data_IF_798030395526
#
_entry.id   IF_798030395526
#
_cell.length_a   1.000
_cell.length_b   1.000
_cell.length_c   1.000
_cell.angle_alpha   90.00
_cell.angle_beta   90.00
_cell.angle_gamma   90.00
#
_symmetry.space_group_name_H-M   'P 1'
#
loop_
_entity.id
_entity.type
_entity.pdbx_description
1 polymer ?
#
# COMPACT_ATOMS: atom_id res chain seq x y z
N UNK A 1 38.38 -19.37 16.65
CA UNK A 1 37.52 -19.47 14.92
C UNK A 1 36.18 -19.63 14.82
N UNK A 2 35.25 -20.69 15.20
CA UNK A 2 33.71 -20.52 15.06
C UNK A 2 33.66 -19.21 15.92
N UNK A 3 33.76 -19.05 16.48
CA UNK A 3 32.66 -17.47 17.40
C UNK A 3 32.73 -16.47 16.50
N UNK A 4 34.00 -16.20 15.70
CA UNK A 4 34.62 -15.17 14.95
C UNK A 4 33.59 -15.08 13.93
N UNK A 5 33.08 -16.65 13.19
CA UNK A 5 32.53 -16.85 11.96
C UNK A 5 31.00 -16.88 12.47
N UNK A 6 30.71 -17.04 13.31
CA UNK A 6 29.10 -16.83 13.74
C UNK A 6 29.22 -15.10 14.11
N UNK A 7 29.96 -14.59 14.51
CA UNK A 7 29.54 -12.82 14.61
C UNK A 7 29.54 -12.26 13.09
N UNK A 8 30.58 -12.62 12.49
CA UNK A 8 30.75 -12.21 11.60
C UNK A 8 29.53 -12.56 10.89
N UNK A 9 28.54 -13.79 10.58
CA UNK A 9 27.50 -14.08 10.32
C UNK A 9 26.44 -12.97 10.49
N UNK A 10 26.13 -13.34 11.83
CA UNK A 10 25.14 -12.10 12.17
C UNK A 10 25.44 -10.74 12.04
N UNK A 11 26.29 -9.98 12.11
CA UNK A 11 26.50 -8.71 11.34
C UNK A 11 26.17 -8.75 10.08
N UNK A 12 27.11 -9.24 9.11
CA UNK A 12 26.55 -9.80 7.49
C UNK A 12 25.13 -10.06 7.51
N UNK A 13 24.51 -10.77 7.87
CA UNK A 13 22.47 -10.71 7.96
C UNK A 13 22.07 -9.37 8.48
N UNK A 14 22.55 -8.58 9.69
CA UNK A 14 22.30 -7.70 10.07
C UNK A 14 22.07 -6.53 9.26
N UNK A 15 23.09 -6.27 8.37
CA UNK A 15 22.97 -5.43 7.40
C UNK A 15 22.58 -5.45 5.68
N UNK A 16 22.14 -6.74 5.78
CA UNK A 16 21.44 -7.40 4.52
C UNK A 16 20.17 -6.85 4.66
N UNK A 17 19.63 -7.18 6.22
CA UNK A 17 18.23 -6.55 6.65
C UNK A 17 17.99 -5.60 7.13
N UNK A 18 18.79 -4.54 7.19
CA UNK A 18 18.57 -2.93 7.32
C UNK A 18 18.85 -2.48 5.71
N UNK A 19 19.49 -3.32 4.92
CA UNK A 19 19.40 -2.36 3.85
C UNK A 19 18.07 -2.65 2.86
N UNK A 20 17.32 -3.73 3.26
CA UNK A 20 16.18 -4.30 2.82
C UNK A 20 15.00 -3.18 3.56
N UNK A 21 15.46 -2.79 5.04
CA UNK A 21 14.45 -1.89 5.71
C UNK A 21 14.58 -0.91 5.09
N UNK A 22 15.33 0.19 4.71
CA UNK A 22 15.92 1.05 3.90
C UNK A 22 14.99 1.32 3.17
N UNK A 23 14.99 0.50 2.00
CA UNK A 23 14.54 0.20 0.46
C UNK A 23 13.11 0.42 1.00
N UNK A 24 12.59 -0.55 1.87
CA UNK A 24 10.43 -0.32 2.51
C UNK A 24 10.82 1.35 2.27
N UNK A 25 11.33 1.77 3.25
CA UNK A 25 10.95 3.40 3.69
C UNK A 25 11.26 4.64 3.09
N UNK A 26 12.12 3.93 1.96
CA UNK A 26 12.80 5.03 0.32
C UNK A 26 11.79 4.81 -0.78
N UNK A 27 10.90 3.85 -0.57
CA UNK A 27 10.55 3.04 -1.99
C UNK A 27 9.78 4.84 -2.53
N UNK A 28 9.36 5.01 -3.88
CA UNK A 28 8.84 6.18 -3.88
C UNK A 28 7.15 5.94 -4.16
N UNK A 29 6.47 6.87 -2.68
CA UNK A 29 5.38 6.66 -2.64
C UNK A 29 4.60 7.64 -3.71
N UNK A 30 3.26 7.16 -3.91
CA UNK A 30 2.41 7.59 -5.04
C UNK A 30 2.01 8.87 -4.29
N UNK A 31 1.46 9.79 -5.15
CA UNK A 31 1.11 11.08 -4.86
C UNK A 31 -0.18 10.96 -5.04
N UNK A 32 -1.02 11.58 -4.92
CA UNK A 32 -2.58 12.52 -5.21
C UNK A 32 -2.78 13.16 -7.04
N UNK A 33 -1.70 13.15 -7.35
CA UNK A 33 -1.30 13.96 -8.97
C UNK A 33 -1.31 12.79 -9.79
N UNK A 34 -0.29 11.96 -9.15
CA UNK A 34 0.14 10.71 -9.96
C UNK A 34 -0.78 9.59 -10.43
N UNK A 35 -1.80 9.43 -9.16
CA UNK A 35 -2.86 8.88 -9.66
C UNK A 35 -4.21 9.06 -10.48
N UNK A 36 -4.58 8.05 -10.81
CA UNK A 36 -5.32 8.37 -12.34
C UNK A 36 -6.71 8.75 -11.94
N UNK A 37 -7.44 9.16 -12.60
CA UNK A 37 -8.84 9.66 -12.42
C UNK A 37 -8.98 11.25 -12.67
N UNK A 38 -10.17 11.95 -12.85
CA UNK A 38 -10.93 13.14 -13.27
C UNK A 38 -10.60 13.83 -11.61
N UNK A 39 -10.19 15.67 -11.24
CA UNK A 39 -10.22 16.35 -10.34
C UNK A 39 -11.49 16.07 -9.66
N UNK A 40 -12.45 15.99 -10.56
CA UNK A 40 -13.68 15.46 -9.14
C UNK A 40 -13.72 14.25 -8.11
N UNK A 41 -12.45 13.48 -8.46
CA UNK A 41 -12.88 12.72 -7.17
C UNK A 41 -11.12 12.42 -6.84
N UNK A 42 -10.46 13.50 -6.57
CA UNK A 42 -9.42 14.26 -6.12
C UNK A 42 -9.30 14.19 -3.94
N UNK A 43 -10.84 14.11 -3.25
CA UNK A 43 -10.65 13.84 -2.21
C UNK A 43 -10.51 12.04 -2.50
N UNK A 44 -11.09 11.69 -2.99
CA UNK A 44 -10.75 9.78 -2.95
C UNK A 44 -8.96 9.57 -3.16
N UNK A 45 -8.59 10.33 -3.97
CA UNK A 45 -6.96 10.17 -4.54
C UNK A 45 -6.48 9.77 -3.08
N UNK A 46 -6.77 11.29 -2.72
CA UNK A 46 -5.93 11.80 -1.04
C UNK A 46 -6.25 10.86 -0.34
N UNK A 47 -7.16 10.46 -0.04
CA UNK A 47 -7.53 9.08 0.98
C UNK A 47 -6.78 7.97 0.87
N UNK A 48 -6.43 7.52 -0.48
CA UNK A 48 -6.09 6.37 -1.43
C UNK A 48 -4.28 6.11 -0.82
N UNK A 49 -3.94 7.78 -1.29
CA UNK A 49 -2.29 7.98 -0.75
C UNK A 49 -1.96 8.21 0.53
N UNK A 50 -2.93 8.31 1.33
CA UNK A 50 -2.82 8.63 2.90
C UNK A 50 -2.60 6.99 3.51
N UNK A 51 -3.28 6.22 2.91
CA UNK A 51 -3.72 5.40 3.42
C UNK A 51 -2.80 4.16 2.74
N UNK A 52 -3.11 3.92 1.58
CA UNK A 52 -3.20 2.49 0.67
C UNK A 52 -1.38 3.49 -0.33
N UNK A 53 -1.31 4.54 -0.35
CA UNK A 53 -0.47 4.84 -0.93
C UNK A 53 0.93 5.09 -0.67
N UNK A 54 1.15 4.53 0.55
CA UNK A 54 2.40 4.89 1.65
C UNK A 54 2.80 3.57 1.58
N UNK A 55 2.05 2.58 1.05
CA UNK A 55 2.77 0.51 0.83
C UNK A 55 2.89 0.43 -0.74
N UNK A 56 1.73 0.75 -1.82
CA UNK A 56 1.36 0.74 -2.71
C UNK A 56 1.64 1.62 -3.98
N UNK A 57 1.74 1.78 -4.94
CA UNK A 57 2.04 2.91 -5.98
C UNK A 57 0.50 2.95 -6.73
N UNK A 58 0.16 2.08 -6.98
CA UNK A 58 -1.39 1.89 -7.04
C UNK A 58 -2.01 0.73 -7.07
N UNK A 59 -2.89 -0.09 -6.78
CA UNK A 59 -3.48 -1.29 -6.85
C UNK A 59 -4.37 -1.50 -8.26
N UNK A 60 -4.42 -2.13 -9.60
CA UNK A 60 -5.05 -2.04 -10.39
C UNK A 60 -6.23 -2.31 -9.96
N UNK A 61 -7.41 -1.94 -10.46
CA UNK A 61 -8.68 -2.23 -9.93
C UNK A 61 -8.98 -3.84 -10.62
N UNK A 62 -8.39 -4.47 -11.61
CA UNK A 62 -8.64 -5.74 -12.14
C UNK A 62 -8.13 -6.78 -11.37
N UNK A 63 -7.29 -6.56 -10.26
CA UNK A 63 -6.87 -7.30 -9.36
C UNK A 63 -8.10 -7.85 -8.15
N UNK A 64 -9.36 -6.91 -8.46
CA UNK A 64 -10.70 -6.78 -7.22
C UNK A 64 -11.51 -8.05 -8.19
N UNK A 65 -12.22 -8.92 -7.87
CA UNK A 65 -12.80 -9.88 -8.80
C UNK A 65 -14.31 -9.69 -7.35
N UNK A 66 -15.24 -10.29 -8.21
CA UNK A 66 -16.23 -10.69 -7.33
C UNK A 66 -16.18 -11.54 -6.11
N UNK A 67 -15.55 -12.67 -6.07
CA UNK A 67 -15.01 -13.57 -5.27
C UNK A 67 -13.91 -12.73 -4.76
N UNK A 68 -13.20 -11.84 -4.45
CA UNK A 68 -11.92 -10.96 -3.94
C UNK A 68 -12.35 -9.19 -4.13
N UNK A 69 -13.30 -9.11 -3.50
CA UNK A 69 -13.35 -7.23 -3.61
C UNK A 69 -12.65 -6.31 -2.69
N UNK A 70 -12.46 -5.18 -3.25
CA UNK A 70 -11.37 -4.73 -2.34
C UNK A 70 -12.28 -4.39 -0.96
N UNK A 71 -13.12 -4.55 -0.56
CA UNK A 71 -13.79 -4.57 0.83
C UNK A 71 -13.34 -5.76 1.43
N UNK A 72 -12.65 -6.10 1.30
CA UNK A 72 -12.08 -7.66 1.96
C UNK A 72 -10.85 -7.08 2.13
N UNK A 73 -10.25 -6.56 2.05
CA UNK A 73 -8.91 -6.39 2.19
C UNK A 73 -9.27 -5.04 3.41
N UNK A 74 -9.71 -3.53 2.81
CA UNK A 74 -9.93 -2.78 3.70
C UNK A 74 -10.66 -2.76 4.89
N UNK A 75 -11.83 -4.43 5.00
CA UNK A 75 -11.87 -4.70 6.36
C UNK A 75 -11.23 -5.55 7.32
N UNK A 76 -10.08 -5.92 6.60
CA UNK A 76 -8.78 -6.70 7.72
C UNK A 76 -8.38 -5.22 8.04
N UNK A 77 -7.67 -4.30 7.32
CA UNK A 77 -7.29 -3.08 7.78
C UNK A 77 -8.05 -2.72 8.77
N UNK A 78 -9.42 -2.24 8.81
CA UNK A 78 -10.15 -2.22 9.77
C UNK A 78 -10.18 -2.85 11.59
N UNK A 79 -10.42 -3.93 11.30
CA UNK A 79 -9.83 -4.91 11.89
C UNK A 79 -8.21 -5.32 12.84
N UNK A 80 -7.30 -4.35 11.98
CA UNK A 80 -6.17 -4.52 12.39
C UNK A 80 -5.86 -2.90 13.15
N UNK A 81 -6.58 -2.34 13.08
CA UNK A 81 -6.84 -0.68 13.53
C UNK A 81 -6.08 0.19 12.93
N UNK A 82 -5.98 -0.14 11.33
CA UNK A 82 -5.12 0.24 10.51
C UNK A 82 -5.63 1.56 9.66
N UNK A 83 -6.40 1.49 9.73
CA UNK A 83 -7.77 2.53 9.16
C UNK A 83 -8.96 2.12 9.85
N UNK A 84 -9.89 3.77 9.79
CA UNK A 84 -10.93 3.84 10.28
C UNK A 84 -12.41 3.24 9.50
N UNK A 85 -13.61 3.07 9.40
CA UNK A 85 -14.36 2.59 8.41
C UNK A 85 -14.34 3.93 7.01
N UNK A 86 -14.54 4.61 7.49
CA UNK A 86 -14.96 6.17 7.16
C UNK A 86 -13.41 6.33 6.09
N UNK A 87 -12.49 6.08 5.96
CA UNK A 87 -10.78 6.05 5.11
C UNK A 87 -11.51 4.65 4.26
N UNK A 88 -11.58 3.66 4.84
CA UNK A 88 -12.22 1.97 3.96
C UNK A 88 -12.88 2.74 2.97
N UNK A 89 -13.73 2.86 3.40
CA UNK A 89 -14.96 3.45 2.34
C UNK A 89 -14.62 4.46 1.05
N UNK A 90 -13.46 5.38 1.62
CA UNK A 90 -13.29 6.30 0.69
C UNK A 90 -12.27 5.26 -0.59
N UNK A 91 -11.41 4.84 0.14
CA UNK A 91 -10.75 4.27 -0.53
C UNK A 91 -10.84 2.80 -1.63
N UNK A 92 -12.27 2.16 -1.00
CA UNK A 92 -13.19 1.34 -2.03
C UNK A 92 -13.88 2.30 -2.91
N UNK A 93 -14.50 3.82 -2.38
CA UNK A 93 -15.21 4.55 -3.53
C UNK A 93 -14.35 4.67 -4.71
N UNK A 94 -12.73 5.24 -4.67
CA UNK A 94 -11.70 5.62 -5.41
C UNK A 94 -11.44 4.41 -6.06
N UNK A 95 -11.52 2.81 -5.72
CA UNK A 95 -11.39 2.12 -6.73
C UNK A 95 -12.00 1.65 -7.57
N UNK A 96 -13.56 1.80 -7.18
CA UNK A 96 -14.83 1.50 -8.08
C UNK A 96 -14.85 2.53 -8.86
N UNK A 97 -14.49 4.13 -8.49
CA UNK A 97 -14.54 4.81 -9.08
C UNK A 97 -13.75 4.69 -10.56
N UNK A 98 -12.34 4.17 -10.58
CA UNK A 98 -11.39 3.77 -10.91
C UNK A 98 -12.29 2.75 -12.40
N UNK A 99 -12.52 1.77 -11.64
CA UNK A 99 -13.36 0.82 -12.39
C UNK A 99 -14.54 1.10 -13.90
N UNK A 100 -14.93 2.37 -13.25
CA UNK A 100 -16.40 3.06 -14.24
C UNK A 100 -15.64 3.63 -15.28
N UNK A 101 -14.17 4.23 -15.31
CA UNK A 101 -13.67 4.96 -15.77
C UNK A 101 -12.74 4.30 -17.01
N UNK A 102 -12.82 2.96 -17.32
CA UNK A 102 -11.98 1.87 -18.23
C UNK A 102 -12.65 2.43 -19.17
N UNK A 103 -12.38 2.37 -20.45
CA UNK A 103 -12.36 2.54 -21.89
C UNK A 103 -12.73 1.09 -21.87
#
# INVERSE_FOLDING_TARGET
MRRFFELSLMLGLSFLLSGCLLLFLLAPKTTSEALPGPDAIRPLKQAYTQHCGRCHALVDPVYFDKARPIQNYTRRYVQQDLIHEREAQQVVAYIQALSAVRP
#
